data_IF_585589968718
#
_entry.id   IF_585589968718
#
_cell.length_a   1.000
_cell.length_b   1.000
_cell.length_c   1.000
_cell.angle_alpha   90.00
_cell.angle_beta   90.00
_cell.angle_gamma   90.00
#
_symmetry.space_group_name_H-M   'P 1'
#
loop_
_entity.id
_entity.type
_entity.pdbx_description
1 polymer ?
#
# COMPACT_ATOMS: atom_id res chain seq x y z
N UNK A 1 -37.84 19.96 -52.21
CA UNK A 1 -36.78 20.06 -51.71
C UNK A 1 -37.01 19.88 -50.30
N UNK A 2 -36.32 19.37 -49.49
CA UNK A 2 -36.74 19.11 -48.16
C UNK A 2 -35.50 18.74 -47.57
N UNK A 3 -34.91 19.17 -46.91
CA UNK A 3 -33.87 18.58 -45.68
C UNK A 3 -34.32 18.64 -43.68
N UNK A 4 -34.59 17.72 -43.45
CA UNK A 4 -34.47 17.26 -42.06
C UNK A 4 -34.80 16.16 -41.47
N UNK A 5 -34.03 15.07 -40.90
CA UNK A 5 -32.69 15.48 -39.34
C UNK A 5 -32.50 14.11 -39.40
N UNK A 6 -31.03 13.71 -39.58
CA UNK A 6 -29.83 12.87 -39.43
C UNK A 6 -29.93 13.43 -38.12
N UNK A 7 -29.89 12.10 -37.11
CA UNK A 7 -29.98 11.88 -35.93
C UNK A 7 -28.32 12.21 -35.95
N UNK A 8 -27.82 13.06 -35.07
CA UNK A 8 -26.34 12.69 -34.84
C UNK A 8 -25.90 13.12 -32.90
N UNK A 9 -25.86 11.91 -32.57
CA UNK A 9 -25.25 11.66 -30.92
C UNK A 9 -24.28 12.70 -31.10
N UNK A 10 -25.26 13.52 -29.20
CA UNK A 10 -24.16 14.12 -28.86
C UNK A 10 -23.80 13.92 -28.23
N UNK A 11 -22.30 13.62 -28.71
CA UNK A 11 -20.75 13.36 -28.06
C UNK A 11 -21.53 14.22 -25.85
N UNK A 12 -21.22 13.50 -25.00
CA UNK A 12 -21.33 13.32 -23.89
C UNK A 12 -19.88 13.96 -23.40
N UNK A 13 -19.52 14.84 -23.20
CA UNK A 13 -18.53 16.20 -22.44
C UNK A 13 -17.81 14.88 -21.23
N UNK A 14 -16.99 14.41 -20.89
CA UNK A 14 -16.30 13.84 -20.07
C UNK A 14 -16.63 14.89 -18.52
N UNK A 15 -16.41 14.55 -17.65
CA UNK A 15 -16.93 14.20 -16.06
C UNK A 15 -15.81 14.95 -15.73
N UNK A 16 -15.63 16.29 -15.51
CA UNK A 16 -14.47 17.25 -14.87
C UNK A 16 -13.75 17.09 -13.25
N UNK A 17 -13.46 15.83 -13.53
CA UNK A 17 -12.89 15.07 -12.29
C UNK A 17 -11.36 14.74 -13.01
N UNK A 18 -11.46 14.10 -13.84
CA UNK A 18 -10.12 13.01 -14.49
C UNK A 18 -8.65 13.09 -14.41
N UNK A 19 -8.22 14.70 -14.61
CA UNK A 19 -5.90 14.44 -14.62
C UNK A 19 -5.84 14.89 -12.81
N UNK A 20 -6.48 15.32 -12.02
CA UNK A 20 -5.91 15.43 -10.32
C UNK A 20 -5.98 14.18 -9.75
N UNK A 21 -7.16 13.65 -9.43
CA UNK A 21 -7.69 12.64 -8.80
C UNK A 21 -6.40 11.22 -8.99
N UNK A 22 -6.54 11.19 -10.95
CA UNK A 22 -5.16 10.09 -10.89
C UNK A 22 -3.76 10.16 -10.73
N UNK A 23 -3.51 11.40 -10.80
CA UNK A 23 -1.81 11.71 -11.04
C UNK A 23 -1.43 11.80 -9.11
N UNK A 24 -2.35 11.89 -8.15
CA UNK A 24 -2.42 12.07 -6.82
C UNK A 24 -2.49 10.65 -6.35
N UNK A 25 -3.68 9.41 -6.62
CA UNK A 25 -3.39 8.05 -6.80
C UNK A 25 -1.89 7.33 -7.47
N UNK A 26 -1.37 7.72 -8.12
CA UNK A 26 -0.16 7.43 -8.87
C UNK A 26 0.99 7.95 -7.88
N UNK A 27 0.61 8.70 -7.22
CA UNK A 27 1.81 9.21 -6.51
C UNK A 27 1.42 8.17 -4.53
N UNK A 28 0.79 8.36 -4.39
CA UNK A 28 0.69 7.42 -3.08
C UNK A 28 0.63 6.00 -3.29
N UNK A 29 0.29 5.43 -4.43
CA UNK A 29 0.66 4.52 -4.56
C UNK A 29 2.27 3.76 -5.01
N UNK A 30 3.21 4.65 -5.57
CA UNK A 30 4.29 4.81 -5.75
C UNK A 30 5.12 4.85 -4.32
N UNK A 31 4.83 5.73 -3.44
CA UNK A 31 4.97 5.51 -1.98
C UNK A 31 4.69 4.46 -1.27
N UNK A 32 3.74 4.06 -1.40
CA UNK A 32 3.01 2.40 -0.94
C UNK A 32 4.05 1.15 -1.31
N UNK A 33 4.71 1.36 -2.69
CA UNK A 33 5.42 0.19 -3.39
C UNK A 33 6.54 0.49 -2.78
N UNK A 34 7.62 1.81 -2.68
CA UNK A 34 9.10 1.86 -2.07
C UNK A 34 8.88 1.69 -0.63
N UNK A 35 7.24 1.81 0.20
CA UNK A 35 7.39 1.33 1.94
C UNK A 35 7.71 -0.23 1.48
N UNK A 36 6.47 -0.88 0.63
CA UNK A 36 7.07 -2.54 0.72
C UNK A 36 8.51 -3.62 0.01
N UNK A 37 8.84 -2.31 -0.85
CA UNK A 37 9.86 -2.79 -1.32
C UNK A 37 10.86 -2.59 -0.06
N UNK A 38 11.54 -1.31 0.85
CA UNK A 38 12.04 -1.10 1.68
C UNK A 38 11.83 -2.05 2.98
N UNK A 39 10.68 -2.72 3.32
CA UNK A 39 10.48 -3.56 4.19
C UNK A 39 10.73 -5.18 3.82
N UNK A 40 10.78 -5.55 2.46
CA UNK A 40 11.16 -6.38 1.43
C UNK A 40 12.47 -7.22 1.78
N UNK A 41 13.17 -5.91 1.21
CA UNK A 41 15.05 -5.74 1.78
C UNK A 41 15.26 -5.80 3.23
N UNK A 42 14.74 -5.84 4.04
CA UNK A 42 14.54 -5.99 6.23
C UNK A 42 13.98 -7.61 5.58
N UNK A 43 13.80 -8.28 4.55
CA UNK A 43 13.04 -9.88 4.64
C UNK A 43 11.97 -9.65 5.86
N UNK A 44 10.83 -8.35 5.74
CA UNK A 44 9.69 -8.22 5.98
C UNK A 44 8.92 -10.08 5.54
N UNK A 45 7.81 -10.42 5.93
CA UNK A 45 7.00 -11.47 5.58
C UNK A 45 5.64 -11.06 5.87
N UNK A 46 4.92 -11.55 4.56
CA UNK A 46 3.27 -11.20 4.94
C UNK A 46 3.33 -9.63 4.41
N UNK A 47 4.37 -8.86 3.52
CA UNK A 47 3.89 -7.70 2.75
C UNK A 47 2.48 -7.67 2.01
N UNK A 48 1.79 -7.05 2.14
CA UNK A 48 0.41 -6.58 1.66
C UNK A 48 0.55 -5.37 1.34
N UNK A 49 -0.47 -4.49 0.66
CA UNK A 49 -0.86 -3.22 0.42
C UNK A 49 -2.11 -3.23 0.06
N UNK A 50 -2.92 -2.60 0.61
CA UNK A 50 -4.23 -2.59 0.80
C UNK A 50 -4.96 -1.10 0.12
N UNK A 51 -5.83 -1.04 -1.06
CA UNK A 51 -6.49 0.18 -1.30
C UNK A 51 -7.88 0.15 -0.61
N UNK A 52 -7.64 1.04 0.66
CA UNK A 52 -8.61 1.67 0.94
C UNK A 52 -8.82 3.36 0.64
N UNK A 53 -9.18 3.47 -0.79
CA UNK A 53 -9.40 5.03 -1.24
C UNK A 53 -10.87 4.42 -1.12
N UNK A 54 -11.41 6.08 -0.74
CA UNK A 54 -13.18 5.69 -0.44
C UNK A 54 -13.61 4.69 0.38
N UNK A 55 -12.84 4.33 1.20
CA UNK A 55 -13.43 3.08 2.15
C UNK A 55 -13.12 4.35 3.63
N UNK A 56 -11.69 4.77 3.69
CA UNK A 56 -11.35 5.64 4.88
C UNK A 56 -11.51 7.48 4.22
N UNK A 57 -11.45 8.15 5.04
CA UNK A 57 -11.03 9.61 4.53
C UNK A 57 -9.60 9.86 4.82
N UNK A 58 -9.03 9.08 5.66
CA UNK A 58 -7.44 9.91 6.04
C UNK A 58 -6.68 8.63 5.64
N UNK A 59 -6.60 8.00 4.25
CA UNK A 59 -5.77 6.90 3.92
C UNK A 59 -6.03 6.69 2.62
N UNK A 60 -5.05 6.64 1.46
CA UNK A 60 -5.20 5.60 -0.06
C UNK A 60 -4.76 4.16 0.73
N UNK A 61 -3.23 4.49 1.02
CA UNK A 61 -3.20 3.01 1.30
C UNK A 61 -2.81 2.75 2.35
N UNK A 62 -2.88 1.22 2.98
CA UNK A 62 -2.14 0.75 3.99
C UNK A 62 -1.38 -0.51 3.67
N UNK A 63 -0.21 -0.25 4.13
CA UNK A 63 0.95 -1.31 3.89
C UNK A 63 1.05 -2.14 5.10
N UNK A 64 0.80 -3.38 5.30
CA UNK A 64 0.91 -4.47 6.27
C UNK A 64 2.27 -4.90 6.29
N UNK A 65 2.79 -5.68 7.16
CA UNK A 65 4.10 -6.18 6.89
C UNK A 65 4.14 -6.62 8.60
N UNK A 66 5.15 -8.17 8.45
CA UNK A 66 5.43 -8.53 9.80
C UNK A 66 6.84 -8.91 9.86
N UNK A 67 7.50 -8.78 11.24
CA UNK A 67 8.67 -9.01 11.73
C UNK A 67 8.94 -10.13 12.45
N UNK A 68 9.76 -10.74 12.71
CA UNK A 68 9.92 -12.25 13.24
C UNK A 68 10.22 -12.00 14.37
N UNK A 69 10.85 -10.43 15.33
CA UNK A 69 10.80 -10.12 16.76
C UNK A 69 11.13 -9.00 16.36
N UNK A 70 10.50 -7.91 17.86
CA UNK A 70 10.78 -7.12 18.13
C UNK A 70 11.78 -5.56 17.30
N UNK A 71 13.08 -6.32 17.44
CA UNK A 71 14.26 -5.95 16.57
C UNK A 71 14.06 -6.14 15.54
N UNK A 72 13.53 -6.76 15.04
CA UNK A 72 13.48 -6.96 12.96
C UNK A 72 12.11 -6.44 12.78
N UNK A 73 10.86 -5.91 13.63
CA UNK A 73 10.08 -5.22 13.46
C UNK A 73 10.75 -3.29 13.78
N UNK A 74 11.25 -3.06 14.34
CA UNK A 74 12.04 -1.71 14.15
C UNK A 74 12.82 -1.61 13.13
N UNK A 75 13.47 -2.62 13.00
CA UNK A 75 14.43 -2.79 11.69
C UNK A 75 14.32 -2.51 10.42
N UNK A 76 12.95 -3.19 10.42
CA UNK A 76 11.55 -2.48 9.09
C UNK A 76 11.43 -1.60 9.16
N UNK A 77 10.58 -1.08 9.87
CA UNK A 77 10.41 0.45 10.20
C UNK A 77 11.39 1.64 10.34
N UNK A 78 12.77 1.32 10.68
CA UNK A 78 13.40 2.16 10.26
C UNK A 78 14.25 2.11 8.79
N UNK A 79 14.05 1.10 8.48
CA UNK A 79 14.26 0.86 7.15
C UNK A 79 13.00 1.75 6.10
N UNK A 80 11.97 1.47 6.12
CA UNK A 80 10.83 2.19 5.94
C UNK A 80 11.24 3.71 5.80
N UNK A 81 11.24 4.17 7.05
CA UNK A 81 11.28 5.85 7.07
C UNK A 81 12.51 6.46 6.61
N UNK A 82 13.47 5.84 6.71
CA UNK A 82 14.82 5.96 5.99
C UNK A 82 14.87 6.41 4.45
N UNK A 83 13.95 4.88 4.05
CA UNK A 83 14.40 5.05 2.59
C UNK A 83 13.52 6.24 2.10
N UNK A 84 12.41 6.44 2.89
CA UNK A 84 10.95 6.91 1.89
C UNK A 84 11.28 8.91 2.42
N UNK A 85 12.34 8.89 3.70
CA UNK A 85 12.81 10.24 3.75
C UNK A 85 13.68 10.59 2.69
N UNK A 86 14.99 9.14 2.66
CA UNK A 86 15.84 9.85 1.31
C UNK A 86 15.18 10.00 0.18
N UNK A 87 13.72 9.85 -0.53
CA UNK A 87 13.30 9.90 -1.36
C UNK A 87 12.16 11.13 -1.16
N UNK A 88 12.52 12.00 -0.03
CA UNK A 88 11.57 13.50 0.03
C UNK A 88 10.55 13.56 0.71
N UNK A 89 9.84 12.00 1.27
CA UNK A 89 8.82 12.12 1.95
C UNK A 89 8.87 11.01 3.28
N UNK A 90 9.39 12.43 3.98
CA UNK A 90 9.34 11.68 5.76
C UNK A 90 7.93 11.48 6.35
N UNK A 91 8.12 10.59 7.22
CA UNK A 91 7.20 10.59 7.91
C UNK A 91 6.41 11.72 9.00
N UNK A 92 5.00 11.83 8.59
CA UNK A 92 4.80 13.03 9.53
C UNK A 92 4.31 12.11 10.69
N UNK A 93 4.37 10.97 11.58
CA UNK A 93 4.06 10.43 13.02
C UNK A 93 4.79 9.15 12.50
N UNK A 94 5.61 8.69 13.99
CA UNK A 94 6.21 7.39 14.14
C UNK A 94 5.77 7.22 15.44
N UNK A 95 5.21 5.80 15.36
CA UNK A 95 4.44 5.99 17.04
C UNK A 95 5.07 3.41 16.96
N UNK A 96 5.16 3.43 18.44
CA UNK A 96 5.07 2.11 19.45
C UNK A 96 6.72 1.87 18.53
N UNK A 97 7.81 2.83 17.86
CA UNK A 97 9.20 2.12 17.61
C UNK A 97 9.89 1.72 18.71
N UNK A 98 9.85 2.58 19.95
CA UNK A 98 10.55 1.76 21.58
C UNK A 98 10.36 0.50 21.43
N UNK A 99 8.96 -0.09 21.29
CA UNK A 99 8.91 -1.16 22.01
C UNK A 99 8.97 -2.37 20.51
N UNK A 100 8.49 -1.82 19.40
CA UNK A 100 9.15 -2.76 18.53
C UNK A 100 7.46 -4.15 18.54
N UNK A 101 6.81 -4.29 19.12
CA UNK A 101 5.57 -5.16 18.85
C UNK A 101 4.90 -4.42 17.54
N UNK A 102 4.58 -3.89 17.64
CA UNK A 102 3.83 -2.85 16.52
C UNK A 102 4.39 -1.56 16.25
N UNK A 103 4.87 -1.53 15.26
CA UNK A 103 4.82 0.09 14.61
C UNK A 103 4.43 0.80 13.81
N UNK A 104 3.63 1.86 13.73
CA UNK A 104 2.81 2.42 12.43
C UNK A 104 3.92 3.73 12.13
N UNK A 105 4.10 3.96 10.95
CA UNK A 105 4.18 5.51 10.25
C UNK A 105 3.85 5.73 9.34
N UNK A 106 3.09 6.82 9.59
CA UNK A 106 2.00 7.72 9.24
C UNK A 106 3.12 8.50 7.88
N UNK A 107 2.02 8.68 6.38
CA UNK A 107 2.53 9.06 5.66
C UNK A 107 1.48 10.13 4.62
N UNK A 108 0.28 10.56 6.09
CA UNK A 108 -1.04 11.01 5.17
C UNK A 108 -1.37 9.93 4.56
N UNK A 109 -1.33 10.01 3.06
CA UNK A 109 -2.00 9.02 1.89
C UNK A 109 -1.79 7.42 2.03
N UNK A 110 -0.26 7.83 2.67
CA UNK A 110 -0.16 5.83 3.42
C UNK A 110 0.32 5.80 4.50
N UNK A 111 -0.78 4.69 5.44
CA UNK A 111 0.04 4.34 6.52
C UNK A 111 0.84 3.17 6.30
N UNK A 112 1.86 2.83 7.14
CA UNK A 112 2.65 1.42 7.36
C UNK A 112 2.40 0.78 8.34
N UNK A 113 2.59 -0.18 8.38
CA UNK A 113 1.84 -0.89 10.25
C UNK A 113 2.92 -1.88 9.77
N UNK A 114 3.91 -2.45 10.66
CA UNK A 114 4.83 -2.96 11.27
C UNK A 114 4.51 -3.81 12.25
N UNK A 115 4.08 -4.84 12.25
CA UNK A 115 3.73 -6.00 13.27
C UNK A 115 5.07 -7.38 14.01
N UNK A 116 5.03 -7.45 14.95
CA UNK A 116 5.26 -8.80 15.33
C UNK A 116 4.26 -9.90 15.02
N UNK A 117 4.79 -11.13 14.83
CA UNK A 117 3.75 -12.19 14.15
C UNK A 117 2.38 -12.34 15.04
N UNK A 118 2.60 -12.33 16.42
CA UNK A 118 1.36 -12.54 17.93
C UNK A 118 0.38 -11.02 17.65
N UNK A 119 1.03 -10.10 17.32
CA UNK A 119 0.68 -8.99 17.45
C UNK A 119 -0.22 -8.66 16.22
N UNK A 120 -0.03 -9.38 14.42
CA UNK A 120 -0.72 -9.33 13.77
C UNK A 120 -1.90 -10.23 13.50
N UNK A 121 -1.61 -11.30 14.29
CA UNK A 121 -2.56 -12.19 14.70
C UNK A 121 -3.70 -11.66 15.48
N UNK A 122 -3.63 -10.91 16.46
CA UNK A 122 -4.54 -10.63 17.49
C UNK A 122 -5.14 -9.06 17.06
N UNK A 123 -4.52 -7.94 16.23
CA UNK A 123 -5.58 -7.22 15.67
C UNK A 123 -5.81 -7.38 14.55
N UNK A 124 -5.59 -8.35 13.36
CA UNK A 124 -6.21 -9.04 12.64
C UNK A 124 -6.45 -8.26 11.41
N UNK A 125 -5.79 -7.11 11.44
CA UNK A 125 -6.22 -6.05 10.00
C UNK A 125 -6.55 -6.64 9.18
N UNK A 126 -5.80 -7.66 8.69
CA UNK A 126 -5.74 -8.65 6.79
C UNK A 126 -7.51 -9.14 7.50
N UNK A 127 -8.08 -9.01 8.48
CA UNK A 127 -9.42 -9.44 8.27
C UNK A 127 -10.33 -8.60 8.47
N UNK A 128 -10.08 -7.51 9.31
CA UNK A 128 -10.77 -6.07 8.58
C UNK A 128 -11.16 -5.67 7.17
N UNK A 129 -9.71 -5.89 6.64
CA UNK A 129 -9.77 -5.54 4.95
C UNK A 129 -10.02 -6.56 4.14
N UNK A 130 -10.52 -7.61 4.32
CA UNK A 130 -10.62 -8.36 3.31
C UNK A 130 -11.82 -8.20 1.84
N UNK A 131 -12.52 -7.10 2.40
CA UNK A 131 -12.91 -7.13 0.92
C UNK A 131 -12.57 -5.89 -0.05
N UNK A 132 -11.27 -5.58 0.71
CA UNK A 132 -10.39 -4.20 0.01
C UNK A 132 -9.58 -4.95 -0.63
N UNK A 133 -9.44 -4.20 -1.88
CA UNK A 133 -8.23 -4.47 -3.10
C UNK A 133 -7.01 -4.37 -2.82
N UNK A 134 -6.32 -5.32 -3.30
CA UNK A 134 -4.70 -5.28 -2.93
C UNK A 134 -3.98 -4.74 -3.99
N UNK A 135 -2.86 -4.33 -4.16
CA UNK A 135 -1.74 -3.52 -4.72
C UNK A 135 -0.56 -4.88 -5.06
N UNK A 136 -0.62 -5.24 -6.08
CA UNK A 136 0.38 -6.77 -6.39
C UNK A 136 1.57 -6.15 -6.43
N UNK A 137 2.36 -6.43 -5.49
CA UNK A 137 3.64 -6.36 -5.22
C UNK A 137 4.84 -7.05 -6.53
N UNK A 138 5.66 -6.20 -7.08
CA UNK A 138 6.63 -6.87 -8.37
C UNK A 138 7.36 -8.14 -7.30
N UNK A 139 7.11 -8.80 -8.61
CA UNK A 139 7.47 -10.37 -8.08
C UNK A 139 8.74 -10.70 -7.36
N UNK A 140 8.40 -10.98 -6.13
CA UNK A 140 9.00 -11.35 -5.21
C UNK A 140 9.18 -12.81 -5.46
N UNK A 141 9.30 -13.71 -6.68
CA UNK A 141 9.14 -14.73 -6.72
C UNK A 141 10.15 -15.52 -6.10
N UNK A 142 9.70 -15.74 -4.78
CA UNK A 142 9.97 -16.98 -4.11
C UNK A 142 9.68 -18.35 -4.91
N UNK A 143 10.78 -18.83 -5.82
CA UNK A 143 10.75 -20.44 -6.14
C UNK A 143 9.22 -21.68 -5.97
N UNK A 144 8.25 -21.41 -6.85
CA UNK A 144 7.39 -22.80 -6.95
C UNK A 144 8.69 -23.69 -7.02
N UNK A 145 8.86 -25.36 -6.45
CA UNK A 145 9.56 -26.08 -6.66
C UNK A 145 9.23 -26.64 -7.91
N UNK A 146 9.66 -26.71 -9.13
CA UNK A 146 9.26 -27.33 -9.84
C UNK A 146 8.43 -29.01 -10.01
N UNK A 147 7.65 -29.22 -10.62
CA UNK A 147 6.83 -30.48 -10.39
C UNK A 147 8.07 -31.68 -10.40
N UNK A 148 8.40 -32.41 -9.59
CA UNK A 148 8.93 -33.17 -10.04
C UNK A 148 8.41 -34.23 -10.41
N UNK A 149 9.05 -34.45 -11.33
CA UNK A 149 8.34 -35.53 -12.63
C UNK A 149 9.51 -37.29 -12.04
N UNK A 150 9.10 -38.15 -11.46
CA UNK A 150 9.45 -38.96 -11.61
C UNK A 150 9.63 -40.01 -12.53
#
# INVERSE_FOLDING_TARGET
MKPARASQQRDSAPPAGAPVDRVVADASRRLALRAAEAGLDKKAIGVEIIDVVGKVDYADYLVLMTGTSDRHVSSIARSVDEELSKAGHPPMSVEGLPRGEWVLLDFVDVVVHVFAEDARSLYDLDGLWMDAGRIPLPDSDRGEPGPGTE
#
